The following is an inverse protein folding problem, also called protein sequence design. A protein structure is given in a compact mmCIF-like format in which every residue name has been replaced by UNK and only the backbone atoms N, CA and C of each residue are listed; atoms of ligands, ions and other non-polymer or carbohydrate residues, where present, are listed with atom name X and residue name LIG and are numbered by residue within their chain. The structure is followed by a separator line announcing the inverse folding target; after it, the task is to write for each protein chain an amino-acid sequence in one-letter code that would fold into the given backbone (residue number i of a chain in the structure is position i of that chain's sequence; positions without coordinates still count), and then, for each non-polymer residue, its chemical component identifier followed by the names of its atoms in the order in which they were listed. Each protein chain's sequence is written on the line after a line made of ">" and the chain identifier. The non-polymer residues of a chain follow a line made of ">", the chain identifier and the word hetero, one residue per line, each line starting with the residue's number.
data_IF_322984422181
#
_entry.id   IF_322984422181
#
_cell.length_a   1.000
_cell.length_b   1.000
_cell.length_c   1.000
_cell.angle_alpha   90.00
_cell.angle_beta   90.00
_cell.angle_gamma   90.00
#
_symmetry.space_group_name_H-M   'P 1'
#
loop_
_entity.id
_entity.type
_entity.pdbx_description
1 polymer ?
#
# COMPACT_ATOMS: atom_id res chain seq x y z
N UNK A 1 -5.08 13.59 -7.42
CA UNK A 1 -5.48 12.59 -6.51
C UNK A 1 -4.38 12.94 -5.27
N UNK A 2 -5.10 12.66 -3.95
CA UNK A 2 -4.11 12.95 -2.71
C UNK A 2 -4.05 11.76 -1.89
N UNK A 3 -2.13 11.79 -1.46
CA UNK A 3 -1.96 10.74 -1.04
C UNK A 3 -2.76 10.38 0.32
N UNK A 4 -3.20 9.24 0.51
CA UNK A 4 -3.86 8.88 1.78
C UNK A 4 -2.79 8.87 2.91
N UNK A 5 -1.64 8.64 2.46
CA UNK A 5 -0.35 8.93 3.82
C UNK A 5 -0.13 10.27 4.40
N UNK A 6 0.37 11.28 3.13
CA UNK A 6 1.02 12.30 3.65
C UNK A 6 0.53 13.44 3.01
N UNK A 7 -1.06 13.36 2.58
CA UNK A 7 -1.68 14.28 1.30
C UNK A 7 -0.66 15.16 0.36
N UNK A 8 0.19 14.46 -0.62
CA UNK A 8 1.16 14.72 -1.40
C UNK A 8 0.23 14.17 -2.86
N UNK A 9 1.02 14.99 -3.86
CA UNK A 9 0.58 15.03 -5.35
C UNK A 9 0.89 13.31 -5.14
N UNK A 10 -0.01 12.73 -5.93
CA UNK A 10 0.04 11.54 -6.98
C UNK A 10 -0.10 11.66 -7.94
N UNK A 11 0.73 11.06 -8.70
CA UNK A 11 0.54 10.71 -10.18
C UNK A 11 0.24 9.20 -10.55
N UNK A 12 0.09 9.15 -11.58
CA UNK A 12 -0.35 7.47 -12.79
C UNK A 12 1.19 7.06 -13.36
N UNK A 13 1.53 5.86 -12.79
CA UNK A 13 2.94 5.00 -13.02
C UNK A 13 2.76 3.71 -13.27
N UNK A 14 3.64 3.16 -14.37
CA UNK A 14 3.33 1.97 -14.80
C UNK A 14 3.98 0.92 -13.87
N UNK A 15 3.35 0.00 -13.39
CA UNK A 15 4.08 -1.23 -12.64
C UNK A 15 4.36 -2.39 -13.12
N UNK A 16 5.23 -2.81 -13.01
CA UNK A 16 5.62 -4.50 -13.74
C UNK A 16 5.74 -5.06 -12.56
N UNK A 17 4.33 -5.95 -12.52
CA UNK A 17 4.79 -7.25 -11.70
C UNK A 17 5.97 -8.66 -12.18
N UNK A 18 6.98 -8.79 -11.28
CA UNK A 18 8.36 -9.12 -11.73
C UNK A 18 7.68 -10.92 -10.87
N UNK A 19 6.41 -10.97 -10.25
CA UNK A 19 6.03 -12.30 -10.29
C UNK A 19 5.33 -13.11 -11.38
N UNK A 20 4.98 -12.38 -12.34
CA UNK A 20 3.83 -13.00 -13.34
C UNK A 20 4.62 -12.48 -14.72
N UNK A 21 5.87 -13.23 -14.95
CA UNK A 21 6.32 -13.24 -16.02
C UNK A 21 6.53 -12.08 -16.94
N UNK A 22 6.52 -10.75 -16.59
CA UNK A 22 6.88 -9.62 -16.95
C UNK A 22 6.00 -9.10 -18.16
N UNK A 23 4.81 -9.27 -18.52
CA UNK A 23 4.04 -9.00 -19.51
C UNK A 23 3.07 -7.84 -19.32
N UNK A 24 2.68 -7.65 -17.65
CA UNK A 24 1.41 -6.96 -17.38
C UNK A 24 2.36 -5.79 -16.52
N UNK A 25 2.52 -4.58 -18.09
CA UNK A 25 1.95 -3.25 -17.29
C UNK A 25 0.69 -2.79 -16.92
N UNK A 26 0.77 -2.46 -15.26
CA UNK A 26 -0.48 -2.08 -14.62
C UNK A 26 -0.68 -0.95 -14.14
N UNK A 27 -1.45 -0.30 -14.52
CA UNK A 27 -0.92 1.60 -14.39
C UNK A 27 -1.54 1.61 -12.76
N UNK A 28 -0.70 2.35 -11.77
CA UNK A 28 -0.86 2.79 -10.75
C UNK A 28 -0.86 3.89 -10.13
N UNK A 29 -1.19 4.07 -8.67
CA UNK A 29 -0.60 5.51 -8.45
C UNK A 29 0.46 5.62 -7.53
N UNK A 30 1.00 6.46 -7.80
CA UNK A 30 2.52 6.62 -6.61
C UNK A 30 2.39 8.11 -6.30
N UNK A 31 2.46 8.34 -4.93
CA UNK A 31 3.01 9.66 -4.51
C UNK A 31 4.73 9.93 -4.55
N UNK A 32 4.88 10.92 -5.15
CA UNK A 32 5.92 12.12 -5.60
C UNK A 32 7.00 12.22 -3.49
N UNK A 33 5.79 12.69 -3.15
CA UNK A 33 6.08 12.99 -1.31
C UNK A 33 7.14 11.78 -1.16
N UNK A 34 6.19 10.81 -0.69
CA UNK A 34 6.37 9.69 0.44
C UNK A 34 6.36 8.52 -0.60
N UNK A 35 6.19 8.39 -1.39
CA UNK A 35 6.35 7.10 -2.41
C UNK A 35 5.51 6.15 -2.12
N UNK A 36 3.93 5.88 -1.74
CA UNK A 36 3.04 5.41 -1.31
C UNK A 36 2.52 5.27 -2.76
N UNK A 37 2.07 3.52 -2.91
CA UNK A 37 2.11 3.28 -4.18
C UNK A 37 0.41 2.83 -3.70
N UNK A 38 -0.92 2.95 -4.44
CA UNK A 38 -2.20 3.08 -4.60
C UNK A 38 -1.95 1.48 -6.18
N UNK A 39 -2.22 0.49 -6.06
CA UNK A 39 -2.18 -0.33 -7.01
C UNK A 39 -3.76 -1.09 -6.55
N UNK A 40 -4.52 -1.07 -7.91
CA UNK A 40 -5.28 -1.70 -7.65
C UNK A 40 -5.47 -3.20 -7.18
N UNK A 41 -4.73 -4.30 -7.49
CA UNK A 41 -3.99 -5.76 -7.28
C UNK A 41 -3.77 -5.59 -6.29
N UNK A 42 -2.43 -4.87 -5.48
CA UNK A 42 -2.64 -4.98 -4.08
C UNK A 42 -3.34 -4.34 -3.29
N UNK A 43 -4.45 -3.59 -3.69
CA UNK A 43 -5.77 -3.35 -2.98
C UNK A 43 -6.61 -4.55 -2.75
N UNK A 44 -7.02 -5.10 -3.83
CA UNK A 44 -7.60 -6.05 -3.99
C UNK A 44 -6.84 -7.41 -2.75
N UNK A 45 -5.79 -7.34 -2.86
CA UNK A 45 -5.39 -8.89 -2.26
C UNK A 45 -5.11 -8.00 -0.54
N UNK A 46 -5.06 -7.43 -0.97
CA UNK A 46 -4.85 -6.60 1.18
C UNK A 46 -6.67 -7.02 1.65
N UNK A 47 -7.99 -5.72 0.20
CA UNK A 47 -8.97 -6.47 0.82
C UNK A 47 -9.11 -8.05 1.24
N UNK A 48 -8.63 -9.17 0.01
CA UNK A 48 -8.80 -10.55 0.43
C UNK A 48 -7.99 -10.91 1.71
N UNK A 49 -7.25 -10.17 2.17
CA UNK A 49 -5.89 -10.64 3.40
C UNK A 49 -6.87 -10.08 5.03
N UNK A 50 -7.44 -9.25 4.82
CA UNK A 50 -8.62 -8.23 5.80
C UNK A 50 -9.83 -9.67 5.78
N UNK A 51 -10.33 -10.03 4.80
CA UNK A 51 -11.72 -10.62 4.93
C UNK A 51 -11.37 -12.27 5.63
N UNK A 52 -10.33 -12.53 5.27
CA UNK A 52 -9.25 -13.95 5.85
C UNK A 52 -9.48 -14.04 7.13
N UNK A 53 -8.64 -12.54 7.90
CA UNK A 53 -8.07 -12.55 8.99
C UNK A 53 -9.37 -12.15 9.66
N UNK A 54 -10.45 -11.46 9.29
CA UNK A 54 -12.02 -11.65 10.23
C UNK A 54 -12.36 -12.82 10.76
N UNK A 55 -12.29 -13.22 9.37
CA UNK A 55 -13.09 -15.07 9.33
C UNK A 55 -11.73 -15.77 10.49
N UNK A 56 -10.54 -15.85 10.60
CA UNK A 56 -9.61 -16.42 11.74
C UNK A 56 -9.92 -15.78 13.18
N UNK A 57 -10.21 -14.63 12.73
CA UNK A 57 -10.17 -13.78 14.60
C UNK A 57 -11.33 -14.34 14.54
N UNK A 58 -12.92 -14.07 14.02
CA UNK A 58 -14.05 -14.49 14.49
C UNK A 58 -13.53 -15.83 15.30
N UNK A 59 -13.16 -17.05 13.89
CA UNK A 59 -12.84 -18.42 14.99
C UNK A 59 -12.45 -18.44 16.31
N UNK A 60 -11.02 -18.05 15.85
CA UNK A 60 -10.21 -18.03 17.23
C UNK A 60 -10.36 -16.96 18.86
N UNK A 61 -11.26 -16.93 19.03
CA UNK A 61 -11.15 -15.80 19.73
C UNK A 61 -10.62 -14.79 20.66
N UNK A 62 -9.76 -14.86 19.09
CA UNK A 62 -8.71 -13.19 19.66
C UNK A 62 -9.03 -12.24 18.95
N UNK A 63 -9.06 -10.92 19.52
CA UNK A 63 -9.94 -9.54 18.73
C UNK A 63 -8.30 -8.83 18.20
N UNK A 64 -6.93 -9.76 17.97
CA UNK A 64 -6.30 -9.47 17.08
C UNK A 64 -6.27 -8.54 16.54
N UNK A 65 -6.60 -6.95 16.16
CA UNK A 65 -7.00 -6.56 15.47
C UNK A 65 -5.25 -6.22 14.72
N UNK A 66 -5.38 -6.75 13.03
CA UNK A 66 -4.25 -6.85 12.37
C UNK A 66 -3.10 -5.62 12.25
N UNK A 67 -2.17 -5.97 12.38
CA UNK A 67 -1.45 -4.62 12.70
C UNK A 67 -1.83 -4.42 11.29
N UNK A 68 -2.22 -2.45 11.48
CA UNK A 68 -2.14 -1.63 10.48
C UNK A 68 -0.89 -2.18 9.05
N UNK A 69 -1.28 -1.82 7.98
CA UNK A 69 -0.39 -2.13 7.07
C UNK A 69 0.46 -1.30 7.15
N UNK A 70 2.06 -2.35 7.54
CA UNK A 70 3.32 -1.64 7.51
C UNK A 70 3.58 -0.47 7.34
N UNK A 71 3.35 0.90 7.54
CA UNK A 71 3.80 1.77 6.59
C UNK A 71 5.34 2.16 7.07
N UNK A 72 5.94 1.82 6.20
CA UNK A 72 7.64 1.40 5.76
C UNK A 72 7.41 2.94 6.23
N UNK A 73 7.97 3.60 7.65
CA UNK A 73 7.93 4.80 7.83
C UNK A 73 9.02 5.94 7.10
N UNK A 74 8.54 6.29 6.38
CA UNK A 74 9.10 7.51 5.79
C UNK A 74 10.29 7.87 6.10
N UNK A 75 11.67 7.46 6.11
CA UNK A 75 12.72 8.31 6.65
C UNK A 75 12.67 9.91 6.12
N UNK A 76 12.23 10.12 7.43
CA UNK A 76 11.79 11.44 7.64
C UNK A 76 13.03 12.29 6.99
N UNK A 77 12.62 12.81 5.34
CA UNK A 77 13.51 13.96 4.81
C UNK A 77 13.84 14.67 5.81
N UNK A 78 15.21 14.48 6.33
CA UNK A 78 15.69 15.81 7.43
C UNK A 78 15.90 16.68 6.34
N UNK A 79 14.64 18.14 6.68
CA UNK A 79 14.68 19.20 6.34
C UNK A 79 16.23 19.92 6.61
N UNK A 80 16.96 19.99 5.21
CA UNK A 80 18.28 20.70 5.00
C UNK A 80 17.82 22.22 4.73
N UNK A 81 17.74 23.06 5.76
CA UNK A 81 17.79 24.16 6.35
C UNK A 81 19.20 24.71 5.26
N UNK A 82 18.63 25.46 4.39
CA UNK A 82 19.59 26.58 3.61
C UNK A 82 18.79 28.21 3.66
#
# INVERSE_FOLDING_TARGET
>A
MDCPRCQGTMIVDDFVDLATSGEFWMPGWRCLMCGEVIDPLIEHHRQLQREHQELVGAISGSTARPPSPISLRSRKARKRSF
#
